data_IF_154829549860
#
_entry.id   IF_154829549860
#
_cell.length_a   1.000
_cell.length_b   1.000
_cell.length_c   1.000
_cell.angle_alpha   90.00
_cell.angle_beta   90.00
_cell.angle_gamma   90.00
#
_symmetry.space_group_name_H-M   'P 1'
#
loop_
_entity.id
_entity.type
_entity.pdbx_description
1 polymer ?
#
# COMPACT_ATOMS: atom_id res chain seq x y z
N UNK A 1 40.20 -23.52 -21.72
CA UNK A 1 40.85 -23.27 -23.11
C UNK A 1 39.63 -23.45 -24.00
N UNK A 2 39.23 -22.14 -24.45
CA UNK A 2 38.56 -21.98 -25.86
C UNK A 2 38.49 -20.07 -26.09
N UNK A 3 39.34 -19.85 -26.73
CA UNK A 3 38.77 -18.44 -27.82
C UNK A 3 37.82 -18.59 -29.08
N UNK A 4 36.98 -17.33 -29.06
CA UNK A 4 36.31 -17.33 -30.07
C UNK A 4 36.41 -16.02 -29.79
N UNK A 5 37.22 -15.08 -30.92
CA UNK A 5 37.38 -13.84 -31.40
C UNK A 5 36.26 -13.53 -32.70
N UNK A 6 35.57 -12.77 -33.14
CA UNK A 6 34.88 -12.09 -34.37
C UNK A 6 33.85 -11.16 -33.96
N UNK A 7 33.54 -9.66 -34.55
CA UNK A 7 34.28 -9.47 -35.84
C UNK A 7 34.09 -7.80 -35.51
N UNK A 8 34.42 -7.00 -36.00
CA UNK A 8 34.73 -5.63 -36.50
C UNK A 8 34.17 -5.31 -37.78
N UNK A 9 33.21 -4.96 -37.87
CA UNK A 9 32.46 -4.09 -39.01
C UNK A 9 30.85 -3.08 -39.10
N UNK A 10 30.71 -2.32 -39.49
CA UNK A 10 31.03 -0.94 -40.92
C UNK A 10 30.35 0.00 -40.17
N UNK A 11 31.31 1.37 -40.60
CA UNK A 11 30.75 2.32 -40.52
C UNK A 11 29.88 2.90 -41.82
N UNK A 12 28.78 2.75 -42.07
CA UNK A 12 27.59 3.39 -43.39
C UNK A 12 27.77 4.88 -42.84
N UNK A 13 28.11 5.91 -43.39
CA UNK A 13 27.93 7.09 -43.72
C UNK A 13 27.32 7.31 -45.29
N UNK A 14 26.20 8.11 -45.07
CA UNK A 14 26.14 9.33 -46.48
C UNK A 14 24.74 9.60 -46.67
N UNK A 15 24.57 10.93 -46.42
CA UNK A 15 23.58 11.88 -47.34
C UNK A 15 22.15 11.88 -47.17
N UNK A 16 21.79 12.89 -46.26
CA UNK A 16 21.21 13.79 -46.86
C UNK A 16 20.73 14.26 -48.15
N UNK A 17 19.54 14.90 -47.97
CA UNK A 17 18.68 15.75 -48.81
C UNK A 17 17.27 16.26 -47.88
N UNK A 18 17.47 17.22 -47.93
CA UNK A 18 16.54 18.21 -47.32
C UNK A 18 15.12 17.87 -48.20
N UNK A 19 13.85 18.10 -47.59
CA UNK A 19 12.89 18.24 -48.31
C UNK A 19 12.19 19.11 -47.17
N UNK A 20 11.80 20.43 -47.01
CA UNK A 20 11.29 21.71 -46.43
C UNK A 20 9.98 21.37 -46.94
N UNK A 21 8.89 20.80 -45.86
CA UNK A 21 7.63 20.90 -46.03
C UNK A 21 7.06 21.66 -44.45
N UNK A 22 6.82 22.32 -44.37
CA UNK A 22 6.43 23.80 -43.38
C UNK A 22 5.05 23.33 -43.63
N UNK A 23 3.92 22.49 -43.13
CA UNK A 23 2.64 22.32 -42.81
C UNK A 23 2.54 22.65 -41.63
N UNK A 24 2.03 24.14 -40.89
CA UNK A 24 1.16 24.64 -39.53
C UNK A 24 0.22 23.29 -39.59
N UNK A 25 0.54 22.21 -38.57
CA UNK A 25 -0.77 21.92 -37.51
C UNK A 25 -0.70 22.29 -36.25
N UNK A 26 -0.51 23.52 -35.91
CA UNK A 26 -0.27 24.85 -34.60
C UNK A 26 -1.97 24.25 -34.66
N UNK A 27 -2.59 22.91 -34.56
CA UNK A 27 -3.49 22.71 -33.71
C UNK A 27 -3.62 22.73 -32.32
N UNK A 28 -4.46 23.79 -31.95
CA UNK A 28 -4.57 23.97 -30.18
C UNK A 28 -4.08 22.53 -29.59
N UNK A 29 -3.17 22.91 -28.63
CA UNK A 29 -3.47 22.46 -27.60
C UNK A 29 -4.06 23.33 -26.63
N UNK A 30 -5.79 22.71 -26.73
CA UNK A 30 -6.49 23.16 -25.73
C UNK A 30 -5.92 22.82 -24.57
N UNK A 31 -5.55 23.51 -23.98
CA UNK A 31 -5.42 23.16 -22.13
C UNK A 31 -6.59 22.58 -21.86
N UNK A 32 -7.07 21.15 -21.74
CA UNK A 32 -8.22 20.57 -21.18
C UNK A 32 -7.27 21.27 -19.47
N UNK A 33 -8.13 22.54 -19.20
CA UNK A 33 -8.32 22.46 -17.72
C UNK A 33 -8.94 20.90 -16.95
N UNK A 34 -8.39 20.85 -16.32
CA UNK A 34 -8.76 19.95 -15.73
C UNK A 34 -9.66 20.33 -14.33
N UNK A 35 -10.74 20.31 -14.09
CA UNK A 35 -11.65 20.86 -13.55
C UNK A 35 -11.07 20.92 -12.28
N UNK A 36 -10.60 22.02 -11.40
CA UNK A 36 -9.54 21.83 -10.07
C UNK A 36 -11.09 21.55 -9.22
N UNK A 37 -12.46 20.74 -9.44
CA UNK A 37 -13.26 20.60 -8.44
C UNK A 37 -13.71 19.70 -8.25
N UNK A 38 -12.37 18.30 -8.40
CA UNK A 38 -12.93 17.21 -7.98
C UNK A 38 -13.35 17.14 -6.78
N UNK A 39 -14.21 17.54 -5.48
CA UNK A 39 -14.26 17.36 -4.51
C UNK A 39 -14.02 15.92 -3.81
N UNK A 40 -12.74 15.86 -3.11
CA UNK A 40 -12.20 14.67 -2.98
C UNK A 40 -13.01 13.47 -2.22
N UNK A 41 -13.61 12.60 -2.97
CA UNK A 41 -14.84 11.49 -3.06
C UNK A 41 -14.49 10.76 -1.52
N UNK A 42 -14.92 10.88 -0.17
CA UNK A 42 -14.55 9.95 0.69
C UNK A 42 -14.89 8.41 0.53
N UNK A 43 -13.86 7.55 0.34
CA UNK A 43 -14.27 6.39 0.58
C UNK A 43 -14.86 5.68 1.51
N UNK A 44 -15.62 4.98 1.41
CA UNK A 44 -16.56 3.97 2.41
C UNK A 44 -16.31 2.57 1.99
N UNK A 45 -16.39 1.74 2.85
CA UNK A 45 -16.33 0.24 2.82
C UNK A 45 -17.35 -0.35 3.61
N UNK A 46 -18.39 -1.24 3.56
CA UNK A 46 -19.52 -2.35 4.10
C UNK A 46 -18.99 -3.48 3.97
N UNK A 47 -18.74 -4.22 5.29
CA UNK A 47 -18.53 -5.86 5.14
C UNK A 47 -19.69 -6.33 5.23
N UNK A 48 -20.04 -7.38 4.27
CA UNK A 48 -20.99 -8.20 4.89
C UNK A 48 -20.63 -10.09 4.97
N UNK A 49 -21.57 -10.73 5.38
CA UNK A 49 -20.71 -12.07 6.10
C UNK A 49 -19.62 -12.66 5.16
N UNK A 50 -19.70 -12.13 3.69
CA UNK A 50 -19.33 -13.27 2.47
C UNK A 50 -18.20 -12.05 1.54
N UNK A 51 -18.44 -10.72 2.05
CA UNK A 51 -17.84 -9.72 0.56
C UNK A 51 -17.73 -8.78 1.52
N UNK A 52 -16.58 -7.86 0.72
CA UNK A 52 -16.72 -6.18 1.36
C UNK A 52 -17.12 -5.46 -0.21
N UNK A 53 -18.06 -4.40 0.20
CA UNK A 53 -18.00 -3.18 -0.96
C UNK A 53 -17.26 -2.14 -0.13
N UNK A 54 -17.04 -1.80 -1.54
CA UNK A 54 -16.35 -0.21 -1.23
C UNK A 54 -16.88 0.78 -2.47
N UNK A 55 -17.07 1.93 -1.29
CA UNK A 55 -17.57 2.66 -2.76
C UNK A 55 -16.96 4.83 -2.60
N UNK A 56 -16.86 4.95 -3.74
CA UNK A 56 -15.61 6.34 -3.80
C UNK A 56 -14.79 5.79 -4.22
N UNK A 57 -14.37 4.77 -4.26
CA UNK A 57 -12.83 4.75 -5.47
C UNK A 57 -12.62 5.72 -6.10
N UNK A 58 -11.59 6.33 -6.62
CA UNK A 58 -11.06 6.86 -7.64
C UNK A 58 -11.49 5.82 -9.18
N UNK A 59 -12.34 6.89 -10.07
CA UNK A 59 -12.56 5.83 -10.89
C UNK A 59 -11.76 5.22 -11.59
N UNK A 60 -11.65 4.03 -12.02
CA UNK A 60 -10.47 3.39 -12.99
C UNK A 60 -9.35 3.13 -11.82
N UNK A 61 -9.24 3.08 -10.58
CA UNK A 61 -8.32 3.01 -9.76
C UNK A 61 -7.91 1.78 -8.96
N UNK A 62 -7.36 1.83 -8.46
CA UNK A 62 -6.80 0.77 -7.73
C UNK A 62 -6.83 0.71 -6.41
N UNK A 63 -7.70 -0.29 -5.93
CA UNK A 63 -7.98 -0.07 -4.35
C UNK A 63 -6.95 -1.41 -3.47
N UNK A 64 -6.25 -1.08 -2.22
CA UNK A 64 -5.49 -1.91 -1.11
C UNK A 64 -6.27 -2.35 0.23
N UNK A 65 -6.69 -3.83 0.11
CA UNK A 65 -7.16 -3.92 1.05
C UNK A 65 -6.36 -4.75 2.45
N UNK A 66 -5.81 -4.13 3.20
CA UNK A 66 -4.83 -4.47 4.41
C UNK A 66 -5.18 -5.20 5.39
N UNK A 67 -5.54 -6.03 6.20
CA UNK A 67 -6.05 -6.56 7.19
C UNK A 67 -5.75 -7.66 7.80
N UNK A 68 -6.24 -7.95 8.60
CA UNK A 68 -6.27 -9.36 9.69
C UNK A 68 -7.58 -9.94 10.29
N UNK A 69 -7.23 -11.19 10.62
CA UNK A 69 -8.35 -11.77 11.21
C UNK A 69 -7.70 -12.77 12.45
N UNK A 70 -8.72 -12.86 13.05
CA UNK A 70 -8.52 -13.96 14.03
C UNK A 70 -9.95 -15.14 13.89
N UNK A 71 -9.62 -16.38 14.16
CA UNK A 71 -10.97 -16.87 13.91
C UNK A 71 -10.30 -18.31 15.16
N UNK A 72 -11.60 -18.05 16.32
CA UNK A 72 -11.46 -18.97 17.44
C UNK A 72 -11.88 -20.43 16.97
N UNK A 73 -10.53 -21.62 17.06
CA UNK A 73 -11.02 -23.16 17.02
C UNK A 73 -10.95 -23.63 18.57
N UNK A 74 -11.25 -25.17 18.51
CA UNK A 74 -11.72 -25.45 20.21
C UNK A 74 -10.88 -25.66 20.80
N UNK A 75 -9.21 -25.93 19.83
CA UNK A 75 -7.98 -26.29 20.78
C UNK A 75 -6.94 -25.45 20.71
N UNK A 76 -7.21 -24.26 19.60
CA UNK A 76 -6.34 -23.51 18.73
C UNK A 76 -6.93 -21.72 18.01
N UNK A 77 -6.17 -20.94 17.72
CA UNK A 77 -6.30 -19.89 17.18
C UNK A 77 -5.83 -19.63 16.25
N UNK A 78 -6.50 -19.53 15.27
CA UNK A 78 -6.26 -19.50 13.78
C UNK A 78 -6.27 -17.57 13.47
N UNK A 79 -4.94 -17.47 13.09
CA UNK A 79 -4.86 -15.78 12.66
C UNK A 79 -3.93 -15.67 11.27
N UNK A 80 -4.77 -14.83 10.53
CA UNK A 80 -4.51 -14.82 8.85
C UNK A 80 -3.99 -13.26 8.89
N UNK A 81 -3.89 -13.08 7.97
CA UNK A 81 -3.73 -11.21 6.87
C UNK A 81 -4.33 -11.13 5.75
N UNK A 82 -4.97 -10.01 5.08
CA UNK A 82 -5.64 -9.93 3.98
C UNK A 82 -4.27 -9.19 3.44
N UNK A 83 -4.00 -8.95 2.30
CA UNK A 83 -2.84 -8.39 1.87
C UNK A 83 -3.75 -8.10 0.16
N UNK A 84 -4.72 -7.65 -0.60
CA UNK A 84 -5.34 -7.91 -1.58
C UNK A 84 -5.55 -6.30 -2.65
N UNK A 85 -4.93 -6.82 -3.73
CA UNK A 85 -5.65 -5.57 -4.75
C UNK A 85 -6.49 -6.09 -5.81
N UNK A 86 -7.33 -4.66 -5.73
CA UNK A 86 -8.54 -4.52 -6.94
C UNK A 86 -8.63 -3.33 -7.53
N UNK A 87 -8.85 -3.54 -8.87
CA UNK A 87 -8.72 -2.37 -9.77
C UNK A 87 -10.76 -1.73 -9.81
N UNK A 88 -11.18 -0.90 -10.03
CA UNK A 88 -12.36 -0.40 -10.71
C UNK A 88 -12.86 -0.89 -11.88
N UNK A 89 -12.71 -1.74 -12.41
CA UNK A 89 -12.48 -2.34 -13.72
C UNK A 89 -13.62 -1.62 -14.50
N UNK A 90 -14.96 -1.99 -14.58
CA UNK A 90 -15.68 -0.64 -15.45
C UNK A 90 -15.94 1.22 -14.58
N UNK A 91 -15.17 1.47 -13.73
CA UNK A 91 -14.72 2.94 -13.89
C UNK A 91 -16.03 3.48 -13.12
N UNK A 92 -16.87 2.69 -12.09
CA UNK A 92 -18.09 3.58 -11.61
C UNK A 92 -17.51 3.98 -10.04
N UNK A 93 -16.54 4.00 -9.56
CA UNK A 93 -16.02 3.92 -8.29
C UNK A 93 -16.56 3.19 -7.67
N UNK A 94 -16.80 1.80 -7.23
CA UNK A 94 -17.11 0.69 -6.86
C UNK A 94 -16.65 -0.72 -7.01
N UNK A 95 -16.13 -1.16 -5.96
CA UNK A 95 -15.51 -2.06 -6.39
C UNK A 95 -15.82 -3.22 -5.34
N UNK A 96 -16.21 -4.36 -5.87
CA UNK A 96 -17.09 -5.52 -4.94
C UNK A 96 -16.00 -6.59 -4.74
N UNK A 97 -15.64 -7.60 -3.74
CA UNK A 97 -14.99 -8.39 -3.33
C UNK A 97 -15.56 -9.50 -2.80
N UNK A 98 -16.02 -10.39 -2.98
CA UNK A 98 -16.26 -11.67 -2.78
C UNK A 98 -14.90 -12.42 -2.34
N UNK A 99 -14.91 -12.80 -1.27
CA UNK A 99 -14.16 -13.55 -0.57
C UNK A 99 -14.29 -15.10 -0.50
N UNK A 100 -15.45 -15.42 -1.20
CA UNK A 100 -15.54 -17.29 -1.27
C UNK A 100 -15.76 -17.40 0.14
N UNK A 101 -15.62 -17.23 0.97
CA UNK A 101 -16.06 -17.82 2.17
C UNK A 101 -16.45 -17.11 2.95
N UNK A 102 -16.70 -17.25 4.33
CA UNK A 102 -17.39 -16.31 5.82
C UNK A 102 -15.90 -15.70 6.30
N UNK A 103 -16.50 -14.12 6.35
CA UNK A 103 -15.63 -13.39 7.14
C UNK A 103 -15.33 -13.49 8.02
N UNK A 104 -14.38 -13.76 9.10
CA UNK A 104 -14.04 -14.19 10.59
C UNK A 104 -14.98 -13.17 11.15
N UNK A 105 -16.06 -13.06 12.02
CA UNK A 105 -16.17 -12.04 12.94
C UNK A 105 -15.44 -11.43 13.89
N UNK A 106 -13.92 -11.85 14.20
CA UNK A 106 -13.15 -10.68 14.99
C UNK A 106 -12.12 -10.54 13.38
N UNK A 107 -12.37 -9.62 12.66
CA UNK A 107 -11.33 -9.15 11.53
C UNK A 107 -11.10 -7.36 11.92
N UNK A 108 -10.31 -6.64 10.96
CA UNK A 108 -10.06 -5.43 10.90
C UNK A 108 -9.45 -5.39 9.36
N UNK A 109 -9.89 -4.90 8.75
CA UNK A 109 -9.66 -4.13 6.97
C UNK A 109 -9.43 -3.05 7.12
N UNK A 110 -8.49 -2.50 6.37
CA UNK A 110 -8.09 -1.31 5.94
C UNK A 110 -8.14 -0.81 4.28
N UNK A 111 -9.17 -0.10 4.26
CA UNK A 111 -9.46 0.08 2.52
C UNK A 111 -8.63 1.17 2.53
N UNK A 112 -7.84 1.14 0.96
CA UNK A 112 -6.94 2.25 0.85
C UNK A 112 -7.15 2.82 -0.81
N UNK A 113 -7.67 3.76 -1.07
CA UNK A 113 -7.34 4.29 -2.33
C UNK A 113 -6.21 4.66 -3.05
N UNK A 114 -5.32 3.66 -3.33
CA UNK A 114 -3.77 3.79 -4.28
C UNK A 114 -3.51 5.05 -4.85
N UNK A 115 -4.87 5.28 -5.98
CA UNK A 115 -5.18 6.58 -6.48
C UNK A 115 -4.79 8.06 -5.50
N UNK A 116 -5.59 8.47 -4.64
CA UNK A 116 -5.78 9.72 -3.55
C UNK A 116 -5.21 9.39 -2.41
N UNK A 117 -4.78 8.15 -2.07
CA UNK A 117 -4.12 7.86 -0.54
C UNK A 117 -5.27 7.87 0.60
N UNK A 118 -6.36 8.18 0.03
CA UNK A 118 -7.64 8.04 0.70
C UNK A 118 -8.06 6.85 1.41
N UNK A 119 -8.30 6.75 2.75
CA UNK A 119 -8.39 5.45 3.51
C UNK A 119 -9.56 5.33 4.47
N UNK A 120 -10.11 4.21 4.76
CA UNK A 120 -11.33 3.75 5.79
C UNK A 120 -10.92 2.56 6.41
N UNK A 121 -11.23 2.55 7.69
CA UNK A 121 -11.34 1.03 8.22
C UNK A 121 -12.62 0.55 8.52
N UNK A 122 -12.64 -0.83 8.46
CA UNK A 122 -13.74 -1.37 8.56
C UNK A 122 -13.79 -2.35 9.43
N UNK A 123 -14.78 -3.39 10.04
CA UNK A 123 -14.85 -4.36 10.79
C UNK A 123 -16.33 -4.83 10.39
N UNK A 124 -16.26 -6.36 11.08
CA UNK A 124 -17.31 -6.84 10.79
C UNK A 124 -18.75 -6.20 11.69
N UNK A 125 -19.87 -6.34 11.38
CA UNK A 125 -21.01 -6.13 12.61
C UNK A 125 -20.70 -6.32 13.85
N UNK A 126 -21.00 -5.82 15.15
CA UNK A 126 -20.77 -6.24 16.42
C UNK A 126 -19.42 -6.44 16.70
N UNK A 127 -18.19 -5.99 15.77
CA UNK A 127 -16.86 -6.02 15.95
C UNK A 127 -16.35 -5.02 16.29
N UNK A 128 -16.40 -3.84 17.28
CA UNK A 128 -15.91 -2.54 17.44
C UNK A 128 -14.52 -2.34 16.76
N UNK A 129 -14.70 -1.54 15.90
CA UNK A 129 -13.47 -1.05 15.16
C UNK A 129 -12.31 -0.63 16.43
N UNK A 130 -11.48 -0.50 16.90
CA UNK A 130 -10.79 -0.25 17.65
C UNK A 130 -8.89 0.30 16.72
N UNK A 131 -8.78 2.02 17.62
CA UNK A 131 -7.85 2.24 16.94
C UNK A 131 -6.38 2.15 17.94
N UNK A 132 -5.50 2.53 17.80
CA UNK A 132 -4.22 1.83 18.78
C UNK A 132 -4.14 3.64 19.43
N UNK A 133 -3.82 3.75 20.55
CA UNK A 133 -3.61 4.81 21.30
C UNK A 133 -2.40 5.52 20.73
N UNK A 134 -2.47 6.46 20.23
CA UNK A 134 -0.97 7.88 19.46
C UNK A 134 0.09 7.02 20.55
N UNK A 135 -0.38 7.49 21.61
CA UNK A 135 1.17 7.34 22.44
C UNK A 135 1.83 6.21 22.23
N UNK A 136 1.25 5.11 21.76
CA UNK A 136 1.77 3.45 21.94
C UNK A 136 2.54 3.60 20.62
N UNK A 137 2.37 4.11 19.49
CA UNK A 137 3.33 4.02 18.49
C UNK A 137 4.25 5.35 17.88
N UNK A 138 5.65 5.34 17.29
CA UNK A 138 6.36 6.45 16.81
C UNK A 138 6.84 6.08 15.36
N UNK A 139 6.48 6.80 14.33
CA UNK A 139 7.26 7.01 13.16
C UNK A 139 8.32 7.77 12.82
N UNK A 140 9.51 7.49 12.92
CA UNK A 140 10.66 8.65 12.76
C UNK A 140 10.42 8.82 11.26
N UNK A 141 10.90 10.58 11.53
CA UNK A 141 10.59 11.10 10.05
C UNK A 141 11.87 10.87 8.83
N UNK A 142 13.07 10.41 9.38
CA UNK A 142 13.60 9.41 8.29
C UNK A 142 13.01 8.33 7.89
N UNK A 143 11.84 7.77 8.55
CA UNK A 143 10.77 6.69 8.07
C UNK A 143 11.91 5.55 8.71
N UNK A 144 12.73 5.41 9.04
CA UNK A 144 13.64 4.09 9.51
C UNK A 144 13.15 3.75 10.87
N UNK A 145 11.88 3.93 11.60
CA UNK A 145 11.66 3.26 12.78
C UNK A 145 10.33 3.44 12.74
N UNK A 146 9.70 1.94 13.26
CA UNK A 146 8.00 2.25 13.46
C UNK A 146 8.22 1.49 14.79
N UNK A 147 8.29 1.86 16.29
CA UNK A 147 8.22 1.49 17.35
C UNK A 147 6.65 1.69 17.77
N UNK A 148 6.36 0.21 18.08
CA UNK A 148 5.27 -0.08 18.94
C UNK A 148 4.93 -0.88 19.52
N UNK A 149 3.72 -0.97 21.09
CA UNK A 149 4.01 -1.51 21.68
C UNK A 149 3.28 -2.65 21.58
N UNK A 150 3.89 -3.93 20.71
CA UNK A 150 2.91 -5.13 20.24
C UNK A 150 3.81 -6.27 20.61
N UNK A 151 3.45 -7.13 20.06
CA UNK A 151 4.10 -8.48 20.34
C UNK A 151 4.49 -9.18 18.92
N UNK A 152 3.22 -8.68 17.83
CA UNK A 152 2.90 -9.38 16.92
C UNK A 152 1.75 -8.30 15.94
N UNK A 153 2.79 -7.94 14.93
CA UNK A 153 2.08 -6.49 14.09
C UNK A 153 1.67 -7.27 12.91
N UNK A 154 0.99 -7.29 12.03
CA UNK A 154 0.66 -6.81 10.39
C UNK A 154 1.38 -5.28 9.98
N UNK A 155 2.44 -4.92 9.48
CA UNK A 155 2.80 -3.58 9.03
C UNK A 155 3.15 -3.18 7.99
N UNK A 156 1.88 -2.69 7.02
CA UNK A 156 1.84 -2.43 5.96
C UNK A 156 2.52 -0.54 5.31
N UNK A 157 3.51 -0.82 4.55
CA UNK A 157 3.52 0.49 4.17
C UNK A 157 2.97 0.50 2.75
N UNK A 158 2.21 1.92 2.13
CA UNK A 158 1.34 2.50 1.29
C UNK A 158 2.30 3.29 0.52
N UNK A 159 2.92 3.59 -0.52
CA UNK A 159 2.71 5.02 -1.26
C UNK A 159 1.92 4.81 -2.34
N UNK A 160 1.05 6.23 -2.15
CA UNK A 160 -0.18 6.27 -3.38
C UNK A 160 0.18 6.12 -4.76
N UNK A 161 -0.03 6.16 -5.84
CA UNK A 161 0.39 5.83 -7.12
C UNK A 161 1.63 5.03 -6.86
N UNK A 162 1.68 3.83 -6.64
CA UNK A 162 3.10 3.26 -6.33
C UNK A 162 2.39 1.83 -6.25
N UNK A 163 2.76 1.61 -4.95
CA UNK A 163 3.18 -0.02 -4.20
C UNK A 163 2.63 -0.10 -2.65
N UNK A 164 2.53 -1.31 -2.15
CA UNK A 164 1.88 -1.33 -0.95
C UNK A 164 2.78 -2.83 -0.55
N UNK A 165 3.33 -2.73 0.38
CA UNK A 165 4.46 -3.20 1.24
C UNK A 165 4.22 -3.78 2.21
N UNK A 166 4.15 -4.91 2.81
CA UNK A 166 3.34 -5.76 4.14
C UNK A 166 3.96 -6.55 4.54
N UNK A 167 4.06 -6.68 5.75
CA UNK A 167 4.95 -8.01 6.94
C UNK A 167 4.29 -7.99 7.98
N UNK A 168 4.44 -9.31 8.17
CA UNK A 168 4.53 -9.75 9.91
C UNK A 168 5.74 -9.51 10.44
N UNK A 169 5.71 -9.05 11.98
CA UNK A 169 6.89 -8.60 12.56
C UNK A 169 6.58 -8.97 14.45
N UNK A 170 7.54 -9.90 14.81
CA UNK A 170 7.16 -10.07 15.52
C UNK A 170 8.42 -9.92 16.79
N UNK A 171 7.59 -9.81 18.41
CA UNK A 171 8.97 -9.50 19.07
C UNK A 171 10.31 -10.58 19.77
N UNK A 172 11.20 -9.81 19.16
CA UNK A 172 12.58 -11.02 19.59
C UNK A 172 12.61 -11.52 17.89
N UNK A 173 11.81 -11.09 16.72
CA UNK A 173 12.23 -11.62 15.39
C UNK A 173 13.37 -11.15 14.74
N UNK A 174 13.52 -11.21 13.04
CA UNK A 174 14.76 -11.29 12.93
C UNK A 174 14.90 -10.02 12.06
N UNK A 175 13.61 -8.87 12.79
CA UNK A 175 13.49 -7.68 11.85
C UNK A 175 13.12 -6.87 12.98
N UNK A 176 12.94 -6.97 14.50
CA UNK A 176 12.96 -6.40 15.47
C UNK A 176 14.38 -5.94 15.85
N UNK A 177 14.46 -4.87 16.48
CA UNK A 177 15.71 -4.45 16.54
C UNK A 177 16.30 -4.43 18.17
N UNK A 178 17.18 -5.68 18.12
CA UNK A 178 17.29 -6.71 19.52
C UNK A 178 17.91 -5.55 20.49
N UNK A 179 17.81 -4.11 20.19
CA UNK A 179 17.79 -3.03 21.66
C UNK A 179 16.83 -2.48 22.03
N UNK A 180 15.38 -2.85 21.03
CA UNK A 180 14.21 -3.20 21.60
C UNK A 180 13.67 -3.42 23.05
N UNK A 181 13.17 -2.58 23.74
CA UNK A 181 12.43 -3.03 25.19
C UNK A 181 11.71 -4.46 24.76
N UNK A 182 11.59 -5.02 25.86
CA UNK A 182 10.61 -6.36 25.46
C UNK A 182 8.83 -5.94 26.02
N UNK A 183 8.42 -6.52 24.67
CA UNK A 183 7.20 -6.05 24.34
C UNK A 183 6.80 -4.74 23.37
N UNK A 184 7.86 -4.27 22.61
CA UNK A 184 8.19 -3.39 21.64
C UNK A 184 8.43 -3.97 20.77
N UNK A 185 8.06 -4.01 18.91
CA UNK A 185 8.33 -3.78 18.31
C UNK A 185 8.88 -2.69 17.63
N UNK A 186 10.37 -2.40 17.43
CA UNK A 186 11.14 -1.46 16.49
C UNK A 186 11.35 -1.76 15.21
N UNK A 187 10.85 -1.49 13.89
CA UNK A 187 11.07 -1.80 12.66
C UNK A 187 11.43 -1.03 12.03
N UNK A 188 12.95 -1.34 10.92
CA UNK A 188 13.27 -0.39 9.80
C UNK A 188 12.50 -0.87 8.51
N UNK A 189 12.15 0.44 8.06
CA UNK A 189 11.32 0.10 6.52
C UNK A 189 12.34 -0.33 5.44
N UNK A 190 13.47 -0.57 5.78
CA UNK A 190 14.79 -0.93 5.02
C UNK A 190 14.64 -2.69 4.46
N UNK A 191 13.62 -2.77 6.02
CA UNK A 191 13.17 -4.46 6.16
C UNK A 191 11.90 -4.97 5.41
N UNK A 192 11.31 -3.90 5.42
CA UNK A 192 9.93 -4.05 4.86
C UNK A 192 10.28 -4.62 3.30
N UNK A 193 9.65 -6.18 3.02
CA UNK A 193 9.83 -6.68 1.79
C UNK A 193 8.38 -6.17 0.89
N UNK A 194 8.56 -6.49 -0.17
CA UNK A 194 7.66 -6.05 -1.50
C UNK A 194 6.25 -6.80 -1.20
N UNK A 195 4.98 -6.71 -0.87
CA UNK A 195 4.02 -7.30 -0.47
C UNK A 195 3.57 -8.14 -1.88
N UNK A 196 2.54 -9.11 -2.19
CA UNK A 196 2.32 -9.82 -3.67
C UNK A 196 2.19 -9.36 -4.59
N UNK A 197 2.86 -9.32 -5.76
CA UNK A 197 2.60 -8.35 -6.66
C UNK A 197 3.76 -6.93 -6.61
N UNK A 198 4.08 -6.84 -5.54
CA UNK A 198 4.83 -5.31 -5.36
C UNK A 198 6.24 -5.42 -5.82
N UNK A 199 6.44 -4.02 -6.98
CA UNK A 199 7.79 -3.54 -7.32
C UNK A 199 8.72 -3.23 -6.01
N UNK A 200 10.09 -3.67 -6.81
CA UNK A 200 11.15 -3.12 -5.60
C UNK A 200 11.17 -1.91 -6.07
N UNK A 201 10.82 -0.73 -4.57
CA UNK A 201 10.91 0.34 -4.48
C UNK A 201 12.57 1.01 -5.38
N UNK A 202 12.06 2.31 -6.05
CA UNK A 202 12.87 3.05 -6.83
C UNK A 202 13.80 3.23 -6.13
N UNK A 203 14.87 2.74 -5.19
CA UNK A 203 16.38 3.34 -5.23
C UNK A 203 15.95 4.11 -3.34
N UNK A 204 15.10 4.57 -3.34
CA UNK A 204 14.68 5.06 -1.76
C UNK A 204 13.95 4.05 -1.20
N UNK A 205 14.33 3.54 -0.27
CA UNK A 205 13.68 2.87 1.03
C UNK A 205 13.31 3.51 1.90
N UNK A 206 12.70 4.73 2.01
CA UNK A 206 12.38 6.04 2.32
C UNK A 206 10.89 6.57 2.93
N UNK A 207 9.88 6.68 3.69
CA UNK A 207 9.07 7.43 3.40
C UNK A 207 9.13 8.66 2.51
N UNK A 208 8.26 9.09 2.00
CA UNK A 208 7.71 10.02 1.23
C UNK A 208 6.72 10.82 1.77
N UNK A 209 6.48 12.13 2.08
CA UNK A 209 5.20 12.91 2.09
C UNK A 209 4.19 12.04 1.75
N UNK A 210 2.77 11.94 2.17
CA UNK A 210 1.84 11.55 1.86
C UNK A 210 1.58 9.67 1.71
N UNK A 211 2.89 8.73 2.19
CA UNK A 211 3.15 7.73 2.60
C UNK A 211 2.21 7.39 3.53
N UNK A 212 1.30 6.27 3.31
CA UNK A 212 0.78 5.50 4.94
C UNK A 212 1.42 4.42 5.39
N UNK A 213 1.55 4.42 6.66
CA UNK A 213 1.80 3.46 7.30
C UNK A 213 0.76 2.74 8.33
N UNK A 214 0.34 1.78 7.59
CA UNK A 214 -0.73 0.65 8.57
C UNK A 214 -0.34 -0.38 9.46
N UNK A 215 -0.68 -0.23 10.56
CA UNK A 215 -0.21 -1.15 11.75
C UNK A 215 -1.26 -2.45 12.07
N UNK A 216 -1.82 -3.49 12.27
CA UNK A 216 -2.52 -4.25 12.90
C UNK A 216 -2.03 -4.75 13.95
N UNK A 217 -2.47 -4.69 15.06
CA UNK A 217 -1.80 -5.96 16.13
C UNK A 217 -2.73 -7.13 15.83
N UNK A 218 -2.27 -8.45 15.86
CA UNK A 218 -2.42 -9.39 15.08
C UNK A 218 -2.78 -10.32 17.20
N UNK A 219 -3.17 -9.49 17.82
CA UNK A 219 -3.55 -10.20 19.51
C UNK A 219 -4.95 -9.64 19.69
N UNK A 220 -4.62 -8.23 19.39
CA UNK A 220 -5.45 -7.54 20.32
C UNK A 220 -7.08 -6.94 18.73
N UNK A 221 -6.13 -6.96 17.50
CA UNK A 221 -7.02 -6.28 16.31
C UNK A 221 -6.83 -5.07 16.37
N UNK A 222 -5.96 -4.22 17.22
CA UNK A 222 -6.18 -2.78 17.76
C UNK A 222 -5.30 -2.44 15.93
N UNK A 223 -5.84 -1.47 15.55
CA UNK A 223 -5.01 -0.90 14.15
C UNK A 223 -4.74 1.00 14.42
N UNK A 224 -3.66 1.01 13.89
CA UNK A 224 -3.45 2.66 13.17
C UNK A 224 -3.05 2.87 11.87
N UNK A 225 -3.13 4.01 11.64
CA UNK A 225 -2.97 4.53 10.12
C UNK A 225 -1.86 6.05 10.00
N UNK A 226 -1.31 5.62 10.29
CA UNK A 226 -0.50 6.95 10.13
C UNK A 226 0.06 7.79 8.60
N UNK A 227 -0.63 8.97 8.00
CA UNK A 227 -0.14 9.42 7.19
C UNK A 227 1.36 10.36 7.24
N UNK A 228 2.53 10.10 6.48
CA UNK A 228 3.56 10.70 6.68
C UNK A 228 3.74 11.87 6.13
N UNK A 229 3.70 12.82 6.98
CA UNK A 229 3.55 14.63 6.63
C UNK A 229 5.08 14.75 6.47
N UNK A 230 5.39 15.35 5.43
CA UNK A 230 6.71 16.47 5.23
C UNK A 230 7.52 16.77 5.29
N UNK A 231 7.47 16.95 6.77
CA UNK A 231 8.11 17.62 7.55
C UNK A 231 10.08 17.69 7.50
N UNK A 232 10.38 18.47 6.38
CA UNK A 232 11.49 19.24 6.13
C UNK A 232 12.52 18.81 7.52
N UNK A 233 13.52 17.72 7.83
CA UNK A 233 14.00 17.80 8.55
C UNK A 233 15.28 18.92 8.77
#
# INVERSE_FOLDING_TARGET
MMRSSYSTRSKGSRQARLALGLLLALGALQSTAFPDGASAQTISAELSATGLEITGATLGGEIAILGAWRQRHVYWSEVGSVDERIVDDDGDGTVSCESGRAIPMAAVLVVIDLASGQWTGVAPEGFGLRSFPKQEWQVATDGSLVSVLSKRLELSWVRPGSWVWSRVVMDGGTLDDPLSPTGSLSVSTAEIAPGEGGGVPDGSRTFSSGDLVVGIDLQTLEYFVYEVSGGAA
#
